data_IF_403924071337
#
_entry.id   IF_403924071337
#
_cell.length_a   1.000
_cell.length_b   1.000
_cell.length_c   1.000
_cell.angle_alpha   90.00
_cell.angle_beta   90.00
_cell.angle_gamma   90.00
#
_symmetry.space_group_name_H-M   'P 1'
#
loop_
_entity.id
_entity.type
_entity.pdbx_description
1 polymer ?
#
# COMPACT_ATOMS: atom_id res chain seq x y z
N UNK A 1 -16.25 21.68 2.22
CA UNK A 1 -16.90 21.90 3.27
C UNK A 1 -17.69 23.25 3.73
N UNK A 2 -18.55 22.78 4.97
CA UNK A 2 -19.37 24.47 5.13
C UNK A 2 -18.63 25.48 5.30
N UNK A 3 -16.93 25.64 5.67
CA UNK A 3 -16.79 26.78 5.26
C UNK A 3 -15.88 27.39 3.91
N UNK A 4 -16.46 26.45 3.05
CA UNK A 4 -16.31 26.75 1.81
C UNK A 4 -14.96 26.00 1.07
N UNK A 5 -13.94 25.52 1.80
CA UNK A 5 -13.22 24.56 1.32
C UNK A 5 -13.17 23.27 0.64
N UNK A 6 -12.12 23.05 -0.02
CA UNK A 6 -12.33 21.96 -1.30
C UNK A 6 -11.61 20.91 -0.42
N UNK A 7 -12.09 19.88 -0.04
CA UNK A 7 -12.22 18.30 0.75
C UNK A 7 -11.30 17.43 -0.05
N UNK A 8 -11.97 17.37 -1.69
CA UNK A 8 -11.58 16.41 -2.58
C UNK A 8 -12.10 16.61 -3.91
N UNK A 9 -11.27 16.10 -4.64
CA UNK A 9 -11.73 15.99 -5.96
C UNK A 9 -12.11 14.59 -6.15
N UNK A 10 -13.42 14.61 -7.16
CA UNK A 10 -13.80 13.48 -7.95
C UNK A 10 -13.53 12.56 -8.60
N UNK A 11 -12.83 11.48 -8.90
CA UNK A 11 -11.62 10.82 -9.78
C UNK A 11 -12.55 10.01 -10.82
N UNK A 12 -13.43 9.03 -9.80
CA UNK A 12 -13.99 7.79 -10.26
C UNK A 12 -15.72 7.22 -9.45
N UNK A 13 -16.37 6.57 -10.14
CA UNK A 13 -17.94 5.76 -9.79
C UNK A 13 -17.24 4.52 -10.09
N UNK A 14 -18.08 3.95 -8.62
CA UNK A 14 -18.20 2.53 -9.12
C UNK A 14 -19.62 2.17 -10.00
N UNK A 15 -19.37 1.10 -11.24
CA UNK A 15 -20.48 1.24 -11.85
C UNK A 15 -20.86 -0.63 -11.57
N UNK A 16 -21.65 -1.24 -11.54
CA UNK A 16 -22.07 -2.67 -11.26
C UNK A 16 -22.92 -2.88 -12.53
N UNK A 17 -23.14 -1.91 -13.30
CA UNK A 17 -24.47 -2.11 -14.45
C UNK A 17 -24.16 -1.04 -15.72
N UNK A 18 -24.73 -1.60 -16.64
CA UNK A 18 -23.99 -0.36 -17.88
C UNK A 18 -25.38 -0.10 -18.81
N UNK A 19 -25.37 1.02 -19.50
CA UNK A 19 -26.77 0.87 -20.59
C UNK A 19 -26.59 0.20 -21.41
N UNK A 20 -27.32 -0.24 -22.35
CA UNK A 20 -27.81 -0.64 -23.69
C UNK A 20 -26.78 -0.22 -24.32
N UNK A 21 -26.47 0.66 -24.60
CA UNK A 21 -25.35 1.63 -25.03
C UNK A 21 -23.80 1.06 -24.67
N UNK A 22 -24.02 0.45 -23.52
CA UNK A 22 -22.44 -0.09 -22.97
C UNK A 22 -21.77 1.72 -22.07
N UNK A 23 -22.33 2.20 -21.62
CA UNK A 23 -22.00 2.95 -20.78
C UNK A 23 -22.45 2.92 -18.94
N UNK A 24 -21.54 3.42 -18.49
CA UNK A 24 -21.48 2.93 -17.27
C UNK A 24 -22.51 3.81 -16.61
N UNK A 25 -23.03 2.72 -15.49
CA UNK A 25 -24.30 3.11 -14.64
C UNK A 25 -23.83 3.68 -13.50
N UNK A 26 -24.24 4.83 -12.81
CA UNK A 26 -23.81 4.99 -11.18
C UNK A 26 -24.37 4.01 -10.53
N UNK A 27 -23.48 3.64 -9.42
CA UNK A 27 -24.03 2.97 -8.61
C UNK A 27 -24.59 3.72 -6.79
N UNK A 28 -23.98 4.64 -7.34
CA UNK A 28 -24.48 5.69 -5.55
C UNK A 28 -22.91 5.85 -4.81
N UNK A 29 -21.88 5.34 -5.57
CA UNK A 29 -20.67 5.46 -4.82
C UNK A 29 -19.69 5.61 -6.07
N UNK A 30 -19.43 7.11 -5.27
CA UNK A 30 -18.19 7.63 -5.85
C UNK A 30 -16.56 7.59 -5.10
N UNK A 31 -15.58 7.80 -5.66
CA UNK A 31 -14.46 7.35 -5.32
C UNK A 31 -13.73 9.34 -5.43
N UNK A 32 -13.31 10.04 -4.08
CA UNK A 32 -12.38 11.18 -4.18
C UNK A 32 -10.89 10.81 -3.91
N UNK A 33 -10.12 12.00 -4.38
CA UNK A 33 -8.78 11.43 -4.29
C UNK A 33 -8.94 13.28 -2.76
N UNK A 34 -8.34 12.68 -1.71
CA UNK A 34 -8.45 14.03 -0.47
C UNK A 34 -7.31 14.87 -1.21
N UNK A 35 -7.94 16.51 -0.71
CA UNK A 35 -7.28 17.15 -0.77
C UNK A 35 -5.70 17.36 -0.19
N UNK A 36 -5.44 16.64 0.70
CA UNK A 36 -4.69 16.74 1.34
C UNK A 36 -2.92 15.81 -0.17
N UNK A 37 -3.71 14.99 -0.57
CA UNK A 37 -3.18 14.52 -1.63
C UNK A 37 -2.94 15.33 -2.83
N UNK A 38 -3.68 16.15 -3.20
CA UNK A 38 -4.03 17.11 -4.07
C UNK A 38 -3.11 18.35 -4.15
N UNK A 39 -2.82 18.56 -2.96
CA UNK A 39 -1.73 19.92 -2.58
C UNK A 39 -0.26 19.17 -2.31
N UNK A 40 -0.42 18.23 -2.01
CA UNK A 40 1.25 17.68 -2.54
C UNK A 40 1.38 17.50 -3.81
N UNK A 41 0.11 16.86 -5.22
CA UNK A 41 1.03 16.54 -6.54
C UNK A 41 0.65 17.75 -7.49
N UNK A 42 -0.16 18.21 -7.04
CA UNK A 42 -0.85 19.32 -7.81
C UNK A 42 0.31 20.09 -8.45
N UNK A 43 1.04 20.94 -7.48
CA UNK A 43 2.12 21.88 -7.78
C UNK A 43 3.30 21.30 -8.25
N UNK A 44 3.46 20.34 -8.52
CA UNK A 44 4.62 18.84 -8.99
C UNK A 44 4.53 19.22 -10.02
N UNK A 45 3.14 18.81 -10.75
CA UNK A 45 2.40 18.66 -11.70
C UNK A 45 2.66 20.11 -12.43
N UNK A 46 2.05 20.90 -12.15
CA UNK A 46 2.39 22.56 -12.75
C UNK A 46 4.01 22.79 -13.13
N UNK A 47 4.81 22.50 -12.05
CA UNK A 47 6.07 22.72 -12.24
C UNK A 47 7.23 22.08 -13.10
N UNK A 48 6.65 20.76 -13.01
CA UNK A 48 7.29 19.32 -14.13
C UNK A 48 6.46 18.84 -14.89
N UNK A 49 5.38 18.86 -15.27
CA UNK A 49 4.65 18.45 -15.95
C UNK A 49 4.58 16.77 -15.69
N UNK A 50 4.78 16.42 -14.52
CA UNK A 50 5.22 15.13 -14.28
C UNK A 50 5.02 14.77 -12.53
N UNK A 51 4.78 13.81 -12.25
CA UNK A 51 4.66 13.61 -10.50
C UNK A 51 5.25 12.01 -10.56
N UNK A 52 6.15 12.14 -9.85
CA UNK A 52 7.32 10.78 -9.57
C UNK A 52 6.65 10.07 -7.99
N UNK A 53 6.22 9.09 -8.60
CA UNK A 53 5.38 8.56 -6.71
C UNK A 53 6.52 7.60 -5.96
N UNK A 54 6.57 8.08 -4.81
CA UNK A 54 7.57 7.28 -4.09
C UNK A 54 7.29 5.54 -4.43
N UNK A 55 8.25 4.77 -3.74
CA UNK A 55 7.93 3.50 -4.52
C UNK A 55 8.77 2.49 -3.38
N UNK A 56 7.94 1.12 -2.85
CA UNK A 56 8.70 0.51 -1.62
C UNK A 56 9.89 -0.94 -2.55
N UNK A 57 9.08 -1.27 -3.69
CA UNK A 57 9.56 -2.31 -4.03
C UNK A 57 8.95 -3.59 -3.64
N UNK A 58 7.59 -3.81 -3.40
CA UNK A 58 7.09 -4.70 -2.36
C UNK A 58 5.56 -5.11 -3.26
N UNK A 59 5.18 -6.40 -3.13
CA UNK A 59 3.72 -6.64 -3.45
C UNK A 59 3.18 -7.39 -1.81
N UNK A 60 2.24 -7.68 -1.51
CA UNK A 60 1.22 -7.84 -0.38
C UNK A 60 -0.46 -8.66 -0.97
N UNK A 61 -0.71 -9.38 0.13
CA UNK A 61 -2.10 -9.82 -0.04
C UNK A 61 -2.47 -8.42 0.80
N UNK A 62 -3.81 -8.58 -0.05
CA UNK A 62 -4.97 -7.71 0.49
C UNK A 62 -5.83 -8.29 1.96
N UNK A 63 -6.16 -9.02 1.77
CA UNK A 63 -6.67 -9.88 2.95
C UNK A 63 -6.16 -11.12 3.24
N UNK A 64 -5.58 -10.79 5.23
CA UNK A 64 -5.39 -12.03 5.76
C UNK A 64 -6.62 -12.73 6.27
N UNK A 65 -7.16 -13.24 5.75
CA UNK A 65 -8.28 -14.54 6.13
C UNK A 65 -7.95 -15.72 6.89
N UNK A 66 -8.49 -16.19 7.93
CA UNK A 66 -8.80 -17.16 9.29
C UNK A 66 -7.29 -18.65 8.40
N UNK A 67 -7.46 -19.01 7.28
CA UNK A 67 -6.86 -20.17 6.88
C UNK A 67 -5.92 -19.69 6.50
N UNK A 68 -5.37 -18.45 5.74
CA UNK A 68 -4.48 -17.73 5.32
C UNK A 68 -3.43 -17.80 6.56
N UNK A 69 -3.66 -17.12 8.10
CA UNK A 69 -3.04 -16.58 8.96
C UNK A 69 -2.46 -18.15 9.70
N UNK A 70 -3.49 -19.22 9.70
CA UNK A 70 -3.19 -20.14 10.27
C UNK A 70 -2.05 -21.00 9.28
N UNK A 71 -1.96 -21.02 7.82
CA UNK A 71 -1.07 -21.62 7.07
C UNK A 71 -0.02 -20.84 7.09
N UNK A 72 0.21 -19.52 7.23
CA UNK A 72 1.32 -18.31 7.08
C UNK A 72 1.98 -18.63 8.90
N UNK A 73 1.08 -19.42 10.16
CA UNK A 73 1.42 -19.13 10.85
C UNK A 73 1.71 -17.84 12.32
N UNK A 74 0.89 -16.56 11.43
CA UNK A 74 1.12 -15.30 11.88
C UNK A 74 0.37 -14.99 13.12
N UNK A 75 1.07 -14.91 14.24
CA UNK A 75 0.16 -14.42 15.60
C UNK A 75 -0.47 -13.01 15.23
N UNK A 76 -0.94 -12.02 14.67
CA UNK A 76 -1.38 -10.83 14.05
C UNK A 76 -2.56 -11.30 13.39
N UNK A 77 -3.69 -10.59 13.19
CA UNK A 77 -4.63 -10.36 11.82
C UNK A 77 -4.79 -9.40 11.45
N UNK A 78 -3.63 -8.52 11.52
CA UNK A 78 -3.59 -7.37 11.39
C UNK A 78 -2.31 -6.72 10.59
N UNK A 79 -2.04 -5.96 9.28
CA UNK A 79 -0.99 -5.62 8.67
C UNK A 79 -0.86 -6.10 7.47
N UNK A 80 -0.18 -5.94 6.73
CA UNK A 80 0.86 -6.50 5.10
C UNK A 80 1.97 -7.64 4.96
N UNK A 81 0.93 -8.57 4.38
CA UNK A 81 1.77 -9.84 4.77
C UNK A 81 2.90 -9.45 3.23
N UNK A 82 4.27 -9.57 3.07
CA UNK A 82 4.91 -9.35 1.83
C UNK A 82 5.23 -11.10 1.44
N UNK A 83 4.57 -10.85 0.07
CA UNK A 83 4.14 -11.66 -0.50
C UNK A 83 5.18 -11.77 -1.96
N UNK A 84 5.79 -10.85 -2.71
CA UNK A 84 7.02 -10.82 -3.19
C UNK A 84 7.72 -9.64 -2.49
N UNK A 85 9.42 -9.57 -3.25
CA UNK A 85 9.90 -7.89 -2.91
C UNK A 85 10.63 -7.99 -4.49
N UNK A 86 10.55 -6.76 -5.04
CA UNK A 86 11.27 -6.04 -6.31
C UNK A 86 12.53 -6.76 -5.55
N UNK A 87 13.67 -7.32 -6.74
CA UNK A 87 15.01 -7.28 -6.66
C UNK A 87 15.72 -6.02 -7.32
N UNK A 88 16.81 -5.91 -6.16
CA UNK A 88 17.21 -4.31 -6.39
C UNK A 88 16.42 -3.38 -5.82
N UNK A 89 15.26 -3.60 -4.96
CA UNK A 89 13.97 -2.76 -5.24
C UNK A 89 14.16 -2.36 -3.96
N UNK A 90 13.98 -0.68 -3.21
CA UNK A 90 14.19 -0.75 -2.07
C UNK A 90 14.01 -1.22 -1.01
N UNK A 91 13.20 -1.90 -0.76
CA UNK A 91 12.73 -3.24 0.34
C UNK A 91 13.73 -4.43 0.23
N UNK A 92 14.16 -4.69 -0.80
CA UNK A 92 15.35 -5.66 -1.23
C UNK A 92 16.55 -5.06 -0.47
N UNK A 93 17.20 -3.52 -0.79
CA UNK A 93 18.39 -3.70 -0.10
C UNK A 93 18.29 -3.27 1.23
N UNK A 94 16.95 -3.25 1.87
CA UNK A 94 16.59 -3.24 2.82
C UNK A 94 16.06 -4.41 4.28
N UNK A 95 16.84 -6.10 3.17
CA UNK A 95 16.29 -6.75 3.84
C UNK A 95 15.01 -7.09 4.25
N UNK A 96 14.09 -6.56 3.30
CA UNK A 96 12.64 -6.90 3.71
C UNK A 96 12.64 -8.35 2.62
N UNK A 97 11.78 -9.35 4.01
CA UNK A 97 11.91 -10.64 2.77
C UNK A 97 10.44 -10.92 2.15
N UNK A 98 10.11 -11.88 1.34
CA UNK A 98 9.03 -12.40 0.92
C UNK A 98 8.68 -13.91 1.34
N UNK A 99 7.94 -14.33 1.02
CA UNK A 99 7.54 -15.33 1.65
C UNK A 99 8.20 -16.44 0.60
N UNK A 100 8.71 -17.53 1.24
CA UNK A 100 9.86 -18.61 0.19
C UNK A 100 9.61 -20.04 0.43
N UNK A 101 8.71 -20.49 1.72
CA UNK A 101 8.30 -21.44 1.75
C UNK A 101 6.96 -22.21 1.02
N UNK A 102 6.95 -22.91 0.59
CA UNK A 102 5.81 -23.37 -0.04
C UNK A 102 4.38 -23.98 0.65
N UNK A 103 3.46 -23.88 1.01
CA UNK A 103 2.42 -24.02 1.87
C UNK A 103 1.10 -24.93 0.94
N UNK A 104 0.26 -25.19 1.80
CA UNK A 104 -1.29 -25.92 1.35
C UNK A 104 -1.31 -25.10 -0.17
N UNK A 105 -1.83 -23.45 0.53
CA UNK A 105 -2.05 -22.43 -0.63
C UNK A 105 -1.77 -22.38 -1.79
N UNK A 106 -2.47 -23.30 -2.91
CA UNK A 106 -1.69 -22.39 -3.90
C UNK A 106 -1.52 -21.02 -4.22
N UNK A 107 -0.05 -20.95 -4.22
CA UNK A 107 0.76 -19.07 -4.95
C UNK A 107 1.00 -18.56 -3.37
N UNK A 108 0.31 -19.19 -2.56
CA UNK A 108 1.14 -18.63 -0.98
C UNK A 108 2.39 -19.25 -0.75
N UNK A 109 3.25 -18.75 -0.14
CA UNK A 109 4.32 -18.89 0.55
C UNK A 109 4.62 -18.63 1.83
N UNK A 110 5.00 -19.08 2.97
CA UNK A 110 4.90 -18.83 4.29
C UNK A 110 6.68 -18.14 4.51
N UNK A 111 7.33 -17.35 5.59
CA UNK A 111 8.28 -17.50 6.16
C UNK A 111 8.79 -15.63 5.66
N UNK A 112 7.68 -15.29 5.17
CA UNK A 112 7.72 -13.73 4.53
C UNK A 112 7.60 -12.95 6.06
N UNK A 113 7.37 -11.25 5.60
CA UNK A 113 7.76 -10.34 7.23
C UNK A 113 6.14 -9.90 6.74
N UNK A 114 5.59 -9.43 8.44
CA UNK A 114 4.19 -8.97 8.42
C UNK A 114 4.62 -7.68 8.95
N UNK A 115 4.40 -6.85 8.03
CA UNK A 115 4.42 -5.45 8.08
C UNK A 115 3.29 -4.74 8.82
N UNK A 116 3.99 -3.97 10.14
CA UNK A 116 2.73 -3.64 10.92
C UNK A 116 2.56 -2.68 11.40
N UNK A 117 3.95 -1.56 11.22
CA UNK A 117 3.73 -0.14 11.00
C UNK A 117 4.54 0.18 10.46
N UNK A 118 4.18 2.04 10.08
CA UNK A 118 4.65 3.04 8.85
C UNK A 118 5.49 3.92 9.96
N UNK A 119 6.46 4.31 10.18
CA UNK A 119 6.88 5.26 10.71
C UNK A 119 6.47 5.77 12.06
N UNK A 120 6.25 4.47 12.73
CA UNK A 120 5.42 4.24 14.26
C UNK A 120 4.03 4.58 13.90
N UNK A 121 3.87 4.81 12.75
CA UNK A 121 2.28 4.54 12.81
C UNK A 121 1.63 3.11 12.47
N UNK A 122 0.42 2.70 13.42
CA UNK A 122 0.43 1.22 13.17
C UNK A 122 -0.72 0.89 11.68
N UNK A 123 -0.25 -0.11 10.90
CA UNK A 123 -1.26 -0.13 9.57
C UNK A 123 -2.26 -1.68 9.98
N UNK A 124 -3.20 -1.70 9.19
CA UNK A 124 -3.85 -2.97 9.38
C UNK A 124 -4.01 -3.42 8.17
N UNK A 125 -3.33 -2.96 6.87
CA UNK A 125 -3.44 -3.60 5.58
C UNK A 125 -2.63 -3.04 4.82
N UNK A 126 -2.13 -3.72 3.27
CA UNK A 126 -1.25 -3.10 2.85
C UNK A 126 -2.40 -1.78 1.91
N UNK A 127 -3.32 -1.23 1.88
CA UNK A 127 -3.98 -0.57 1.38
C UNK A 127 -3.85 1.10 2.47
N UNK A 128 -3.63 0.52 3.68
CA UNK A 128 -3.68 1.60 4.62
C UNK A 128 -1.92 2.10 4.71
N UNK A 129 -1.00 1.22 4.33
CA UNK A 129 0.61 1.14 3.94
C UNK A 129 0.47 1.73 2.70
N UNK A 130 -0.05 2.13 2.11
CA UNK A 130 0.05 2.52 0.17
C UNK A 130 -0.25 3.71 0.79
N UNK A 131 -1.23 4.21 1.24
CA UNK A 131 -2.33 5.34 1.79
C UNK A 131 -1.01 6.55 2.55
N UNK A 132 -0.69 5.60 3.19
CA UNK A 132 0.20 6.40 4.11
C UNK A 132 1.56 6.88 3.52
N UNK A 133 2.06 6.25 2.78
CA UNK A 133 3.23 6.66 1.46
C UNK A 133 3.23 7.32 0.24
N UNK A 134 1.80 7.52 0.15
CA UNK A 134 1.42 8.24 -1.09
C UNK A 134 0.72 9.70 -0.18
N UNK A 135 0.58 10.29 1.12
CA UNK A 135 -0.03 11.32 1.52
C UNK A 135 1.27 11.77 2.19
N UNK A 136 2.23 10.78 2.41
CA UNK A 136 3.45 11.42 3.88
C UNK A 136 4.25 11.08 3.02
N UNK A 137 4.88 11.01 2.17
CA UNK A 137 6.52 10.55 1.46
C UNK A 137 6.33 11.33 0.19
N UNK A 138 7.83 11.22 -0.43
CA UNK A 138 8.34 11.17 -1.73
C UNK A 138 9.12 10.52 -1.85
N UNK A 139 9.48 10.24 -2.91
CA UNK A 139 10.84 9.52 -3.45
C UNK A 139 12.19 10.17 -2.95
N UNK A 140 13.18 9.34 -2.30
CA UNK A 140 14.10 9.98 -1.63
C UNK A 140 13.74 10.12 0.01
N UNK A 141 12.68 9.83 0.31
CA UNK A 141 12.31 9.91 1.97
C UNK A 141 12.92 8.65 2.25
N UNK A 142 13.02 8.74 3.84
CA UNK A 142 13.60 7.51 4.28
C UNK A 142 11.73 6.99 5.20
N UNK A 143 11.47 5.80 5.74
CA UNK A 143 10.37 5.17 5.96
C UNK A 143 11.60 4.22 7.06
N UNK A 144 10.66 3.86 7.95
CA UNK A 144 10.67 2.69 9.18
C UNK A 144 9.33 1.72 9.23
N UNK A 145 10.07 0.74 8.65
CA UNK A 145 8.66 -0.39 8.60
C UNK A 145 9.17 -1.08 9.80
N UNK A 146 8.36 -0.99 11.13
CA UNK A 146 8.05 -2.18 11.52
C UNK A 146 7.51 -3.52 11.27
N UNK A 147 8.39 -4.62 11.11
CA UNK A 147 7.98 -5.86 10.69
C UNK A 147 7.25 -6.80 11.77
N UNK A 148 7.04 -8.25 11.63
CA UNK A 148 7.28 -9.36 12.39
C UNK A 148 7.51 -10.19 11.71
N UNK A 149 8.78 -10.89 12.03
CA UNK A 149 9.81 -12.00 11.40
C UNK A 149 9.65 -13.12 11.78
N UNK A 150 8.57 -14.05 11.39
CA UNK A 150 8.16 -14.92 12.23
C UNK A 150 7.70 -14.51 14.13
N UNK A 151 8.57 -14.96 14.97
CA UNK A 151 8.02 -13.85 16.48
C UNK A 151 8.44 -12.56 16.89
N UNK A 152 9.86 -12.27 16.04
CA UNK A 152 10.80 -11.32 16.29
C UNK A 152 10.05 -9.88 15.56
N UNK A 153 9.92 -9.13 16.67
CA UNK A 153 9.48 -7.36 15.97
C UNK A 153 10.99 -6.50 15.64
N UNK A 154 11.08 -6.46 14.12
CA UNK A 154 11.94 -5.32 13.67
C UNK A 154 11.81 -4.06 13.19
N UNK A 155 12.48 -3.33 13.38
CA UNK A 155 12.75 -1.43 12.51
C UNK A 155 13.53 -1.74 11.68
N UNK A 156 12.86 -1.90 10.42
CA UNK A 156 14.01 -1.51 8.56
C UNK A 156 13.62 -0.52 8.40
N UNK A 157 14.51 0.49 8.22
CA UNK A 157 14.47 1.40 7.87
C UNK A 157 14.86 1.38 5.96
N UNK A 158 14.18 1.93 5.72
CA UNK A 158 14.25 1.54 4.13
C UNK A 158 14.58 3.35 3.26
N UNK A 159 14.98 3.62 2.20
CA UNK A 159 14.48 4.84 1.27
C UNK A 159 14.14 4.44 -0.06
N UNK A 160 13.05 4.98 -0.12
CA UNK A 160 12.00 5.17 -1.16
C UNK A 160 12.46 5.39 -2.49
N UNK A 161 12.23 4.91 -3.63
CA UNK A 161 13.19 5.12 -4.91
C UNK A 161 11.59 5.95 -6.01
N UNK A 162 11.87 6.00 -6.81
CA UNK A 162 10.78 6.65 -7.51
C UNK A 162 10.28 5.30 -8.39
N UNK A 163 8.77 5.52 -8.18
CA UNK A 163 8.41 4.32 -9.11
C UNK A 163 8.90 4.01 -10.74
N UNK A 164 9.34 2.76 -10.95
CA UNK A 164 9.56 2.40 -12.44
C UNK A 164 8.68 2.73 -13.81
#
# INVERSE_FOLDING_TARGET
NLDGEVIAVNRAIRTTNYTSTGEPVNSGIGFSISVNVVKRVVPVLIAEGKYDYPYLGISSMNDLSLPVIEELGLKSFVGAYVTSVTPGGPADRAGIRAGSKETSILGLKSGGDLITAIDGKSIRSFDELLAYRISNKSPGDSVVLTVLRGEEQIDITLKLDKRP
#
